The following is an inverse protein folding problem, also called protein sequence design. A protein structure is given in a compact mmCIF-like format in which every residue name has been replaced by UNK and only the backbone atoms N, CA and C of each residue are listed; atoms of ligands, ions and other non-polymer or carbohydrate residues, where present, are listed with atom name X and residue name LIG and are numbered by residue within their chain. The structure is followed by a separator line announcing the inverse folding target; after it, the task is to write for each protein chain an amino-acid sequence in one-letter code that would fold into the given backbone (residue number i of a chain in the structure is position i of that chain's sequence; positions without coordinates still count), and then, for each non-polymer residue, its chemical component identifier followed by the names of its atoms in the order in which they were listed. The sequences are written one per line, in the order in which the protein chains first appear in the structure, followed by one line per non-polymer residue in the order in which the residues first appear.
data_IF_656158719639
#
_entry.id   IF_656158719639
#
_cell.length_a   1.000
_cell.length_b   1.000
_cell.length_c   1.000
_cell.angle_alpha   90.00
_cell.angle_beta   90.00
_cell.angle_gamma   90.00
#
_symmetry.space_group_name_H-M   'P 1'
#
loop_
_entity.id
_entity.type
_entity.pdbx_description
1 polymer ?
#
# COMPACT_ATOMS: atom_id res chain seq x y z
N UNK A 1 -9.94 -9.19 -11.04
CA UNK A 1 -10.21 -8.85 -10.55
C UNK A 1 -10.48 -9.33 -10.13
N UNK A 2 -10.23 -9.38 -9.44
CA UNK A 2 -10.74 -8.97 -8.62
C UNK A 2 -10.73 -9.90 -7.59
N UNK A 3 -10.43 -10.05 -7.70
CA UNK A 3 -10.69 -10.24 -6.63
C UNK A 3 -11.07 -10.98 -5.62
N UNK A 4 -11.57 -10.70 -5.00
CA UNK A 4 -11.61 -10.36 -4.26
C UNK A 4 -12.34 -10.44 -3.62
N UNK A 5 -11.85 -10.65 -4.49
CA UNK A 5 -12.55 -10.36 -4.07
C UNK A 5 -13.20 -10.49 -4.00
N UNK A 6 -13.01 -10.36 -3.75
CA UNK A 6 -14.13 -10.08 -3.82
C UNK A 6 -14.34 -10.13 -3.32
N UNK A 7 -14.38 -10.12 -2.75
CA UNK A 7 -14.98 -9.99 -2.17
C UNK A 7 -15.35 -9.80 -1.97
N UNK A 8 -15.39 -8.87 -1.88
CA UNK A 8 -15.68 -8.71 -1.37
C UNK A 8 -16.19 -8.57 -2.03
N UNK A 9 -15.68 -8.46 -2.29
CA UNK A 9 -16.13 -8.49 -2.85
C UNK A 9 -16.89 -7.93 -2.80
N UNK A 10 -16.96 -8.43 -2.84
CA UNK A 10 -17.69 -7.59 -3.33
C UNK A 10 -18.05 -7.69 -2.78
N UNK A 11 -17.31 -7.72 -2.83
CA UNK A 11 -18.34 -6.71 -2.60
C UNK A 11 -18.71 -6.74 -3.37
N UNK A 12 -18.10 -6.65 -3.36
CA UNK A 12 -18.96 -5.81 -3.86
C UNK A 12 -19.39 -5.62 -4.07
N UNK A 13 -19.84 -5.67 -4.08
CA UNK A 13 -20.39 -5.27 -4.96
C UNK A 13 -21.52 -5.18 -4.95
N UNK A 14 -22.08 -5.19 -5.27
CA UNK A 14 -22.94 -4.90 -5.06
C UNK A 14 -24.05 -4.75 -5.52
N UNK A 15 -24.71 -4.80 -6.27
CA UNK A 15 -25.83 -4.62 -6.79
C UNK A 15 -27.07 -4.41 -6.79
N UNK A 16 -27.76 -4.62 -6.66
CA UNK A 16 -28.44 -3.75 -7.42
C UNK A 16 -29.19 -4.22 -8.63
N UNK A 17 -30.65 -4.36 -8.83
CA UNK A 17 -30.63 -4.67 -10.08
C UNK A 17 -29.72 -5.08 -10.48
N UNK A 18 -29.31 -6.75 -10.09
CA UNK A 18 -28.00 -7.07 -11.05
C UNK A 18 -26.83 -6.39 -11.08
N UNK A 19 -27.08 -5.09 -10.64
CA UNK A 19 -26.05 -3.94 -10.86
C UNK A 19 -24.99 -4.39 -9.69
N UNK A 20 -23.37 -4.57 -9.63
CA UNK A 20 -22.61 -4.37 -8.86
C UNK A 20 -22.57 -2.84 -7.90
N UNK A 21 -22.20 -2.80 -6.56
CA UNK A 21 -21.73 -1.37 -5.94
C UNK A 21 -20.01 -1.55 -6.56
N UNK A 22 -19.75 -0.03 -6.96
CA UNK A 22 -18.34 -0.26 -7.45
C UNK A 22 -17.93 0.59 -6.48
N UNK A 23 -16.44 -0.13 -6.66
CA UNK A 23 -15.31 0.63 -5.41
C UNK A 23 -15.73 1.92 -5.44
N UNK A 24 -15.42 2.54 -4.96
CA UNK A 24 -15.14 4.04 -5.23
C UNK A 24 -13.95 4.53 -5.61
N UNK A 25 -13.27 5.55 -5.94
CA UNK A 25 -12.24 5.99 -6.51
C UNK A 25 -10.61 5.76 -5.48
N UNK A 26 -11.65 5.94 -4.12
CA UNK A 26 -10.23 6.40 -3.23
C UNK A 26 -10.37 4.74 -2.93
N UNK A 27 -11.26 4.20 -2.61
CA UNK A 27 -10.99 2.50 -2.07
C UNK A 27 -9.91 1.75 -2.92
N UNK A 28 -10.71 1.67 -4.42
CA UNK A 28 -9.50 1.34 -5.20
C UNK A 28 -8.44 1.98 -5.58
N UNK A 29 -7.96 3.25 -5.28
CA UNK A 29 -6.86 3.38 -5.07
C UNK A 29 -5.94 2.93 -4.07
N UNK A 30 -6.98 2.77 -2.86
CA UNK A 30 -6.00 2.20 -1.75
C UNK A 30 -5.28 0.75 -1.99
N UNK A 31 -6.81 0.10 -2.60
CA UNK A 31 -6.43 -1.15 -2.46
C UNK A 31 -4.82 -1.52 -3.77
N UNK A 32 -4.88 -0.67 -4.74
CA UNK A 32 -3.11 -0.65 -5.67
C UNK A 32 -2.17 -0.21 -5.02
N UNK A 33 -2.46 0.56 -3.88
CA UNK A 33 -1.18 0.89 -2.77
C UNK A 33 -0.73 0.03 -2.19
N UNK A 34 -1.83 -1.03 -1.15
CA UNK A 34 -1.68 -1.82 -0.42
C UNK A 34 -0.83 -3.00 -1.31
N UNK A 35 -1.34 -3.32 -3.03
CA UNK A 35 -0.75 -4.25 -3.57
C UNK A 35 1.52 -4.03 -4.14
N UNK A 36 0.99 -2.61 -4.03
CA UNK A 36 2.49 -2.08 -4.48
C UNK A 36 3.36 -2.39 -3.06
N UNK A 37 2.65 -2.19 -2.17
CA UNK A 37 3.87 -2.02 -0.76
C UNK A 37 3.90 -3.35 -0.63
N UNK A 38 2.93 -4.42 -0.51
CA UNK A 38 2.87 -5.78 -0.26
C UNK A 38 3.74 -6.78 -1.14
N UNK A 39 3.91 -6.64 -2.29
CA UNK A 39 4.78 -7.37 -2.81
C UNK A 39 5.92 -7.10 -3.15
N UNK A 40 6.99 -8.09 -2.49
CA UNK A 40 8.23 -7.78 -2.95
C UNK A 40 8.61 -7.41 -4.56
N UNK A 41 9.47 -6.74 -4.23
CA UNK A 41 9.90 -5.72 -5.72
C UNK A 41 10.88 -6.77 -6.32
N UNK A 42 10.60 -7.41 -7.60
CA UNK A 42 11.55 -8.16 -7.98
C UNK A 42 10.63 -9.77 -8.20
N UNK A 43 10.14 -9.87 -7.19
CA UNK A 43 9.52 -11.01 -6.87
C UNK A 43 8.33 -11.76 -8.31
N UNK A 44 8.12 -10.37 -8.73
CA UNK A 44 6.43 -10.88 -10.01
C UNK A 44 7.70 -11.12 -11.43
N UNK A 45 7.32 -12.58 -12.51
CA UNK A 45 8.62 -12.39 -13.40
C UNK A 45 7.65 -11.52 -14.40
N UNK A 46 6.75 -10.88 -14.49
CA UNK A 46 6.34 -10.31 -15.21
C UNK A 46 6.39 -9.66 -15.25
N UNK A 47 6.73 -8.45 -14.40
CA UNK A 47 7.00 -7.13 -14.05
C UNK A 47 7.75 -6.95 -12.86
N UNK A 48 9.29 -6.77 -13.28
CA UNK A 48 10.21 -7.06 -12.16
C UNK A 48 9.87 -5.96 -12.02
N UNK A 49 9.70 -4.90 -12.06
CA UNK A 49 9.52 -3.66 -11.11
C UNK A 49 8.46 -3.11 -10.25
N UNK A 50 7.68 -3.91 -10.34
CA UNK A 50 6.14 -4.04 -9.62
C UNK A 50 6.99 -4.40 -7.79
N UNK A 51 6.11 -3.80 -6.82
CA UNK A 51 6.56 -4.32 -5.48
C UNK A 51 7.25 -3.26 -4.97
N UNK A 52 7.66 -3.14 -3.84
CA UNK A 52 8.22 -2.13 -3.29
C UNK A 52 9.68 -3.21 -2.24
N UNK A 53 10.87 -2.56 -1.69
CA UNK A 53 11.33 -3.00 -1.18
C UNK A 53 11.51 -2.58 0.26
N UNK A 54 10.06 -2.68 0.99
CA UNK A 54 9.57 -2.36 2.85
C UNK A 54 10.28 -3.88 3.48
N UNK A 55 9.91 -4.88 2.25
CA UNK A 55 10.22 -5.95 3.43
C UNK A 55 12.42 -6.18 4.08
N UNK A 56 12.71 -5.23 2.96
CA UNK A 56 14.59 -5.16 3.66
C UNK A 56 14.37 -3.68 4.19
N UNK A 57 13.36 -3.27 4.99
CA UNK A 57 13.91 -1.81 5.62
C UNK A 57 14.60 -2.40 6.54
N UNK A 58 15.95 -1.09 6.61
CA UNK A 58 16.78 -1.42 7.45
C UNK A 58 16.76 -1.15 9.12
N UNK A 59 17.02 -2.02 10.06
CA UNK A 59 16.74 -1.27 11.28
C UNK A 59 17.65 -0.21 11.80
N UNK A 60 16.68 0.18 12.55
CA UNK A 60 17.49 1.50 13.06
C UNK A 60 16.58 2.48 13.87
N UNK A 61 17.15 3.90 14.03
CA UNK A 61 16.94 4.83 14.89
C UNK A 61 15.25 4.66 14.24
N UNK A 62 14.24 5.44 14.74
CA UNK A 62 12.64 5.81 13.61
C UNK A 62 12.85 6.62 12.81
N UNK A 63 13.50 7.56 13.30
CA UNK A 63 14.07 8.44 12.06
C UNK A 63 14.37 8.06 10.80
N UNK A 64 15.28 6.98 11.40
CA UNK A 64 16.31 6.39 10.41
C UNK A 64 15.28 5.58 9.20
N UNK A 65 14.49 4.77 9.74
CA UNK A 65 13.75 3.63 9.18
C UNK A 65 12.27 4.91 8.35
N UNK A 66 12.14 5.39 9.36
CA UNK A 66 11.09 6.66 8.69
C UNK A 66 11.71 7.08 7.74
N UNK A 67 12.85 7.65 7.15
CA UNK A 67 13.10 8.13 5.99
C UNK A 67 13.52 6.86 5.23
N UNK A 68 13.72 5.84 5.30
CA UNK A 68 14.34 4.72 4.66
C UNK A 68 13.09 4.29 3.61
N UNK A 69 12.09 4.10 4.71
CA UNK A 69 9.95 3.74 4.47
C UNK A 69 9.80 5.01 3.26
N UNK A 70 10.02 5.74 3.43
CA UNK A 70 9.48 7.19 2.81
C UNK A 70 10.41 6.83 1.34
N UNK A 71 11.54 6.99 0.91
CA UNK A 71 12.05 6.50 0.15
C UNK A 71 11.39 5.32 -0.75
N UNK A 72 11.33 4.73 -0.07
CA UNK A 72 10.95 2.76 -0.38
C UNK A 72 9.41 3.22 -0.74
N UNK A 73 8.39 3.84 -0.33
CA UNK A 73 7.15 3.58 -0.93
C UNK A 73 7.06 4.63 -1.45
N UNK A 74 7.79 5.83 -1.47
CA UNK A 74 8.06 6.79 -3.44
C UNK A 74 8.41 6.02 -4.56
N UNK A 75 9.17 5.07 -3.96
CA UNK A 75 9.50 4.06 -5.37
C UNK A 75 8.27 3.29 -5.87
N UNK A 76 7.71 2.32 -5.05
CA UNK A 76 7.11 1.91 -5.82
C UNK A 76 5.90 2.08 -5.84
N UNK A 77 5.44 3.19 -5.46
CA UNK A 77 4.47 4.30 -5.89
C UNK A 77 4.85 4.90 -7.26
N UNK A 78 6.07 5.12 -7.94
CA UNK A 78 5.91 5.92 -8.56
C UNK A 78 5.11 6.10 -9.85
N UNK A 79 4.94 4.80 -10.44
CA UNK A 79 4.13 4.52 -11.63
C UNK A 79 2.56 5.39 -11.29
N UNK A 80 2.14 5.72 -9.98
CA UNK A 80 0.56 5.74 -10.01
C UNK A 80 0.87 7.47 -9.75
N UNK A 81 0.10 7.69 -11.00
CA UNK A 81 -0.29 9.10 -11.09
C UNK A 81 -0.82 9.57 -9.74
N UNK A 82 -0.95 10.99 -9.95
CA UNK A 82 -1.84 11.52 -8.58
C UNK A 82 -1.88 11.21 -7.46
N UNK A 83 -1.03 10.30 -6.75
CA UNK A 83 -0.74 9.78 -5.21
C UNK A 83 0.05 10.32 -4.65
N UNK A 84 -0.05 10.85 -3.83
CA UNK A 84 0.99 12.25 -3.04
C UNK A 84 1.51 11.08 -1.33
N UNK A 85 2.51 10.91 -1.24
CA UNK A 85 2.43 10.32 0.19
C UNK A 85 3.00 11.77 1.05
N UNK A 86 2.21 11.78 2.21
CA UNK A 86 2.33 13.13 3.08
C UNK A 86 3.04 12.64 4.82
N UNK A 87 2.44 11.57 4.93
CA UNK A 87 3.28 11.25 6.00
C UNK A 87 3.65 9.63 6.34
N UNK A 88 4.70 9.20 6.95
CA UNK A 88 5.29 8.08 7.45
C UNK A 88 5.37 7.97 8.72
N UNK A 89 4.92 7.21 9.51
CA UNK A 89 5.20 6.40 10.73
C UNK A 89 5.66 5.42 10.83
N UNK A 90 7.02 5.15 12.02
CA UNK A 90 7.47 3.84 11.89
C UNK A 90 7.63 3.01 13.47
N UNK A 91 6.94 2.04 13.84
CA UNK A 91 7.44 1.59 15.13
C UNK A 91 7.64 0.29 14.54
N UNK A 92 8.92 -0.07 15.41
CA UNK A 92 9.73 -1.10 15.72
C UNK A 92 9.32 -2.12 16.59
N UNK A 93 9.24 -3.51 16.63
CA UNK A 93 9.05 -4.58 17.82
C UNK A 93 10.55 -5.29 17.66
N UNK A 94 11.45 -4.62 18.88
CA UNK A 94 12.37 -6.00 18.90
C UNK A 94 12.36 -7.18 18.97
N UNK A 95 11.22 -8.03 19.59
CA UNK A 95 11.25 -8.97 20.10
C UNK A 95 10.37 -10.07 18.70
N UNK A 96 9.60 -9.27 18.29
CA UNK A 96 9.24 -9.59 16.93
C UNK A 96 9.62 -9.70 15.83
N UNK A 97 10.60 -8.63 15.99
CA UNK A 97 11.69 -8.22 14.62
C UNK A 97 10.86 -7.96 13.62
N UNK A 98 9.42 -7.04 14.07
CA UNK A 98 8.37 -6.58 13.25
C UNK A 98 8.76 -4.86 13.49
N UNK A 99 8.57 -4.20 12.19
CA UNK A 99 8.48 -2.70 12.08
C UNK A 99 6.84 -2.87 11.21
N UNK A 100 6.08 -2.09 12.36
CA UNK A 100 4.57 -1.42 11.52
C UNK A 100 5.04 0.14 11.34
N UNK A 101 4.63 -0.27 9.68
CA UNK A 101 4.82 1.09 8.88
C UNK A 101 3.18 1.58 8.71
N UNK A 102 2.75 2.89 9.26
CA UNK A 102 1.95 3.31 8.99
C UNK A 102 2.10 5.02 7.82
N UNK A 103 1.15 5.04 6.61
CA UNK A 103 1.65 5.86 5.67
C UNK A 103 0.39 6.76 5.51
N UNK A 104 -0.05 8.03 5.31
CA UNK A 104 -0.79 8.57 4.56
C UNK A 104 -0.53 9.48 2.78
N UNK A 105 -1.50 9.27 2.34
CA UNK A 105 -1.63 9.60 1.14
C UNK A 105 -2.69 10.35 0.60
N UNK A 106 -2.57 11.53 0.15
CA UNK A 106 -3.63 11.78 -0.88
C UNK A 106 -3.77 11.90 -2.53
N UNK A 107 -4.86 11.70 -2.79
CA UNK A 107 -5.29 11.28 -4.15
C UNK A 107 -6.64 12.21 -4.30
N UNK A 108 -6.73 12.66 -5.07
CA UNK A 108 -7.82 13.49 -5.22
C UNK A 108 -8.58 14.14 -4.81
N UNK A 109 -7.64 14.77 -3.38
CA UNK A 109 -8.66 15.45 -2.50
C UNK A 109 -8.91 14.91 -1.22
N UNK A 110 -8.63 13.01 -1.24
CA UNK A 110 -9.22 12.65 -0.22
C UNK A 110 -8.01 11.84 0.18
N UNK A 111 -7.91 11.85 1.37
CA UNK A 111 -7.05 11.23 2.45
C UNK A 111 -6.84 9.39 2.86
N UNK A 112 -5.61 9.07 2.05
CA UNK A 112 -6.12 7.67 2.44
C UNK A 112 -4.78 7.15 3.58
N UNK A 113 -5.08 6.37 4.38
CA UNK A 113 -4.41 5.53 5.57
C UNK A 113 -4.14 4.26 5.09
N UNK A 114 -2.82 4.09 5.20
CA UNK A 114 -2.20 2.22 4.72
C UNK A 114 -1.45 2.08 6.06
N UNK A 115 -1.45 0.76 6.70
CA UNK A 115 -0.83 0.36 7.54
C UNK A 115 -0.29 -1.00 6.77
N UNK A 116 1.10 -1.07 7.02
CA UNK A 116 1.86 -2.51 7.01
C UNK A 116 2.91 -3.04 7.62
N UNK A 117 3.14 -4.52 7.63
CA UNK A 117 4.07 -4.63 8.70
C UNK A 117 5.07 -5.69 7.66
N UNK A 118 6.29 -4.87 8.14
CA UNK A 118 7.86 -5.64 7.74
C UNK A 118 8.43 -6.16 8.53
#
# INVERSE_FOLDING_TARGET
MDLKLDFERRDQAQTLQGWTIPITGAEEIAQRIRLRLGIPRGSFPLDPELGSRLFDLPRGSREQMEAAARERIEEALAPMAGVRLTEVCCQYDPEADRARVDCRFVWSGQEIGITTEV
#
